data_IF_565008176663
#
_entry.id   IF_565008176663
#
_cell.length_a   1.000
_cell.length_b   1.000
_cell.length_c   1.000
_cell.angle_alpha   90.00
_cell.angle_beta   90.00
_cell.angle_gamma   90.00
#
_symmetry.space_group_name_H-M   'P 1'
#
loop_
_entity.id
_entity.type
_entity.pdbx_description
1 polymer ?
#
# COMPACT_ATOMS: atom_id res chain seq x y z
N UNK A 1 -7.14 5.12 -5.82
CA UNK A 1 -6.80 6.51 -5.46
C UNK A 1 -7.59 7.16 -6.17
N UNK A 2 -8.18 6.91 -7.33
CA UNK A 2 -8.82 8.00 -8.37
C UNK A 2 -10.33 7.68 -8.49
N UNK A 3 -10.43 6.57 -8.58
CA UNK A 3 -12.28 6.29 -8.47
C UNK A 3 -12.75 6.41 -6.69
N UNK A 4 -11.89 6.89 -5.84
CA UNK A 4 -12.04 7.01 -4.30
C UNK A 4 -11.81 5.73 -3.57
N UNK A 5 -12.21 4.95 -4.45
CA UNK A 5 -12.80 3.35 -3.48
C UNK A 5 -10.91 2.84 -2.72
N UNK A 6 -10.05 3.76 -2.52
CA UNK A 6 -8.70 2.52 -1.83
C UNK A 6 -8.79 2.94 -0.73
N UNK A 7 -8.70 2.31 0.09
CA UNK A 7 -8.60 2.72 1.93
C UNK A 7 -6.81 2.30 2.51
N UNK A 8 -5.89 1.77 1.67
CA UNK A 8 -4.67 1.73 1.73
C UNK A 8 -3.94 1.18 0.65
N UNK A 9 -2.76 1.84 0.78
CA UNK A 9 -1.36 1.31 -0.67
C UNK A 9 -0.57 1.13 0.23
N UNK A 10 0.00 0.27 -0.51
CA UNK A 10 1.42 -0.54 0.95
C UNK A 10 2.02 -0.47 -0.68
N UNK A 11 3.31 -0.08 -0.52
CA UNK A 11 4.75 0.54 -1.04
C UNK A 11 5.83 -0.38 -0.92
N UNK A 12 6.11 -1.20 -1.45
CA UNK A 12 7.31 -1.67 -1.22
C UNK A 12 8.20 -1.14 -1.33
N UNK A 13 9.64 -1.30 -0.24
CA UNK A 13 10.73 -0.13 -0.02
C UNK A 13 11.58 -0.32 -0.87
N UNK A 14 11.84 -1.12 -2.14
CA UNK A 14 12.55 -1.03 -3.55
C UNK A 14 12.13 -0.55 -4.65
N UNK A 15 10.71 0.28 -4.71
CA UNK A 15 9.97 0.86 -5.36
C UNK A 15 10.37 2.00 -5.72
N UNK A 16 11.01 2.41 -7.42
CA UNK A 16 12.00 3.96 -7.88
C UNK A 16 11.51 4.84 -6.89
N UNK A 17 11.88 5.59 -6.89
CA UNK A 17 11.71 6.93 -6.00
C UNK A 17 11.27 7.66 -7.07
N UNK A 18 11.01 7.82 -8.11
CA UNK A 18 9.62 8.55 -9.15
C UNK A 18 8.28 8.07 -8.76
N UNK A 19 8.67 6.78 -9.05
CA UNK A 19 6.95 6.24 -9.17
C UNK A 19 6.41 6.23 -7.54
N UNK A 20 7.38 6.21 -6.53
CA UNK A 20 7.04 6.10 -4.93
C UNK A 20 6.03 7.44 -5.29
N UNK A 21 6.88 8.41 -4.87
CA UNK A 21 6.49 9.99 -5.14
C UNK A 21 4.80 10.19 -5.99
N UNK A 22 4.86 10.01 -7.16
CA UNK A 22 4.00 9.55 -7.72
C UNK A 22 2.62 9.28 -7.34
N UNK A 23 2.89 8.10 -6.99
CA UNK A 23 1.62 7.20 -6.01
C UNK A 23 1.66 7.92 -4.84
N UNK A 24 2.81 8.55 -3.50
CA UNK A 24 1.91 9.29 -3.00
C UNK A 24 1.08 10.46 -2.88
N UNK A 25 1.73 11.13 -3.78
CA UNK A 25 1.24 12.37 -4.37
C UNK A 25 -0.42 12.21 -5.06
N UNK A 26 -0.63 10.75 -5.99
CA UNK A 26 -1.94 10.34 -5.99
C UNK A 26 -2.98 10.09 -4.48
N UNK A 27 -2.31 9.47 -3.45
CA UNK A 27 -2.54 8.97 -2.01
C UNK A 27 -2.71 9.84 -1.92
N UNK A 28 -2.46 11.01 -1.35
CA UNK A 28 -2.49 12.52 -0.52
C UNK A 28 -4.27 13.08 -1.41
N UNK A 29 -4.29 12.97 -2.46
CA UNK A 29 -5.57 14.06 -3.27
C UNK A 29 -6.65 13.07 -2.94
N UNK A 30 -6.11 11.83 -2.72
CA UNK A 30 -7.39 11.00 -2.98
C UNK A 30 -7.28 10.26 -1.13
N UNK A 31 -7.02 11.08 -0.22
CA UNK A 31 -7.09 10.57 1.33
C UNK A 31 -7.06 9.52 1.22
N UNK A 32 -6.16 8.50 0.69
CA UNK A 32 -5.75 7.33 0.66
C UNK A 32 -4.72 7.66 2.46
N UNK A 33 -4.75 6.14 2.42
CA UNK A 33 -3.48 5.75 3.52
C UNK A 33 -2.56 5.18 2.70
N UNK A 34 -1.50 5.53 3.18
CA UNK A 34 -0.17 5.07 2.44
C UNK A 34 0.67 4.57 3.48
N UNK A 35 1.21 2.86 3.26
CA UNK A 35 2.03 2.68 4.03
C UNK A 35 3.60 1.85 3.14
N UNK A 36 4.48 2.68 3.82
CA UNK A 36 5.88 1.97 3.79
C UNK A 36 6.41 0.58 3.93
N UNK A 37 5.80 -0.15 3.39
CA UNK A 37 6.40 -1.38 3.48
C UNK A 37 7.98 -1.94 3.68
N UNK A 38 8.30 -2.23 4.51
CA UNK A 38 10.08 -2.40 5.11
C UNK A 38 10.87 -3.35 3.78
N UNK A 39 10.15 -4.24 3.14
CA UNK A 39 10.03 -5.56 2.51
C UNK A 39 10.66 -5.03 1.26
N UNK A 40 11.32 -6.24 0.37
CA UNK A 40 11.21 -5.86 -1.30
C UNK A 40 9.92 -5.91 -1.67
N UNK A 41 9.55 -5.98 -2.92
CA UNK A 41 8.46 -6.18 -4.03
C UNK A 41 8.47 -7.48 -4.44
N UNK A 42 9.47 -8.42 -3.98
CA UNK A 42 9.46 -9.98 -4.15
C UNK A 42 8.84 -10.17 -2.48
N UNK A 43 8.94 -9.73 -1.22
CA UNK A 43 8.27 -10.33 0.00
C UNK A 43 7.36 -9.48 -0.07
N UNK A 44 6.98 -8.35 -0.62
CA UNK A 44 5.59 -8.28 -0.58
C UNK A 44 4.73 -9.20 -1.62
N UNK A 45 5.03 -9.45 -2.85
CA UNK A 45 4.74 -10.55 -3.61
C UNK A 45 4.33 -11.61 -2.72
N UNK A 46 5.09 -11.99 -2.21
CA UNK A 46 5.12 -13.47 -1.67
C UNK A 46 3.96 -13.62 -0.39
N UNK A 47 3.89 -12.20 0.19
CA UNK A 47 3.33 -12.15 1.79
C UNK A 47 1.77 -11.99 0.93
N UNK A 48 1.44 -11.65 -0.17
CA UNK A 48 0.57 -11.14 -0.97
C UNK A 48 -0.19 -12.61 -1.74
N UNK A 49 0.39 -13.84 -1.52
CA UNK A 49 0.21 -15.28 -1.98
C UNK A 49 0.53 -15.02 -3.52
N UNK A 50 1.75 -14.28 -4.07
CA UNK A 50 1.66 -13.82 -5.47
C UNK A 50 2.68 -14.93 -6.11
N UNK A 51 2.98 -15.47 -6.72
CA UNK A 51 4.60 -15.92 -7.28
C UNK A 51 5.24 -15.19 -8.27
N UNK A 52 5.09 -13.72 -8.27
CA UNK A 52 5.25 -12.95 -8.99
C UNK A 52 5.85 -11.29 -8.10
N UNK A 53 6.70 -10.68 -7.88
CA UNK A 53 7.03 -9.07 -7.81
C UNK A 53 5.85 -8.28 -7.43
N UNK A 54 5.32 -8.01 -6.66
CA UNK A 54 4.47 -6.56 -6.43
C UNK A 54 5.20 -5.65 -5.83
N UNK A 55 5.15 -4.66 -6.70
CA UNK A 55 5.98 -3.05 -6.34
C UNK A 55 4.94 -2.47 -5.09
N UNK A 56 3.92 -2.09 -5.41
CA UNK A 56 2.37 -1.67 -5.05
C UNK A 56 1.29 -2.72 -4.86
N UNK A 57 0.42 -2.48 -3.82
CA UNK A 57 -0.63 -2.99 -3.92
C UNK A 57 -1.60 -2.27 -2.88
N UNK A 58 -2.87 -2.21 -3.72
CA UNK A 58 -3.97 -1.26 -2.94
C UNK A 58 -4.91 -2.39 -2.15
N UNK A 59 -5.32 -2.17 -1.05
CA UNK A 59 -5.87 -2.91 -0.33
C UNK A 59 -7.82 -1.81 -0.51
N UNK A 60 -8.81 -2.54 -1.46
CA UNK A 60 -10.11 -1.24 -1.70
C UNK A 60 -11.10 -2.20 -0.48
N UNK A 61 -10.77 -3.57 -0.01
CA UNK A 61 -11.46 -4.12 1.20
C UNK A 61 -10.95 -4.81 2.17
N UNK A 62 -10.66 -4.25 3.38
CA UNK A 62 -10.07 -5.95 3.83
C UNK A 62 -10.40 -6.83 4.33
N UNK A 63 -11.62 -6.83 4.15
CA UNK A 63 -12.73 -7.96 4.84
C UNK A 63 -12.34 -8.08 6.02
N UNK A 64 -11.63 -9.27 6.44
CA UNK A 64 -11.59 -9.81 8.17
C UNK A 64 -10.28 -9.50 8.69
N UNK A 65 -9.54 -8.67 7.40
CA UNK A 65 -7.78 -8.31 8.46
C UNK A 65 -8.03 -7.07 8.93
N UNK A 66 -6.91 -7.04 10.02
CA UNK A 66 -6.54 -5.72 10.54
C UNK A 66 -5.82 -4.91 9.99
N UNK A 67 -5.71 -5.10 8.73
CA UNK A 67 -4.89 -4.24 7.68
C UNK A 67 -5.20 -2.39 7.82
N UNK A 68 -6.16 -2.45 8.16
CA UNK A 68 -6.43 -0.88 8.09
C UNK A 68 -6.05 0.24 9.71
N UNK A 69 -5.93 -0.90 10.16
CA UNK A 69 -5.74 -0.10 11.77
C UNK A 69 -3.96 0.70 12.10
N UNK A 70 -3.14 0.66 10.56
CA UNK A 70 -2.09 1.38 10.27
C UNK A 70 -3.00 2.81 9.56
N UNK A 71 -3.88 2.58 9.25
CA UNK A 71 -4.53 3.96 8.46
C UNK A 71 -5.24 4.83 9.47
N UNK A 72 -5.38 4.38 10.58
CA UNK A 72 -6.32 5.09 11.78
C UNK A 72 -5.28 5.74 12.55
N UNK A 73 -4.12 5.40 12.58
CA UNK A 73 -3.38 6.24 13.45
C UNK A 73 -3.38 5.25 15.06
N UNK A 74 -3.75 4.48 14.76
CA UNK A 74 -3.52 3.37 16.17
C UNK A 74 -2.15 2.84 16.79
N UNK A 75 -2.01 3.74 17.03
CA UNK A 75 -0.01 3.54 17.98
C UNK A 75 -0.82 2.67 19.57
N UNK A 76 -0.89 1.70 19.55
CA UNK A 76 -0.96 0.61 20.82
C UNK A 76 0.23 0.06 20.80
#
# INVERSE_FOLDING_TARGET
MRNGKAKLVLIAGNCPPLRKSELEYYAMLSKTTVHHFAGTNVALGTAAGKLFRVGVMTVVDPGDSDLLNFAEGNTA
#
